data_IF_301705789558
#
_entry.id   IF_301705789558
#
_cell.length_a   1.000
_cell.length_b   1.000
_cell.length_c   1.000
_cell.angle_alpha   90.00
_cell.angle_beta   90.00
_cell.angle_gamma   90.00
#
_symmetry.space_group_name_H-M   'P 1'
#
loop_
_entity.id
_entity.type
_entity.pdbx_description
1 polymer ?
#
# COMPACT_ATOMS: atom_id res chain seq x y z
N UNK A 1 -10.11 1.13 25.35
CA UNK A 1 -9.98 -0.17 24.51
C UNK A 1 -9.71 0.54 23.48
N UNK A 2 -8.13 0.36 22.81
CA UNK A 2 -8.04 1.21 21.55
C UNK A 2 -9.87 0.19 20.44
N UNK A 3 -10.17 1.08 19.82
CA UNK A 3 -11.03 0.26 18.99
C UNK A 3 -10.31 0.01 17.73
N UNK A 4 -9.53 -1.32 17.32
CA UNK A 4 -8.94 -1.84 15.93
C UNK A 4 -9.55 -1.24 15.03
N UNK A 5 -9.24 -0.71 14.02
CA UNK A 5 -9.72 -0.66 12.63
C UNK A 5 -9.79 -1.76 12.18
N UNK A 6 -11.02 -2.32 11.74
CA UNK A 6 -10.79 -3.81 10.89
C UNK A 6 -10.41 -3.39 9.22
N UNK A 7 -9.58 -3.90 8.85
CA UNK A 7 -9.08 -3.49 7.48
C UNK A 7 -10.27 -3.75 6.42
N UNK A 8 -10.08 -2.87 5.40
CA UNK A 8 -11.55 -2.91 4.36
C UNK A 8 -10.84 -3.30 3.25
N UNK A 9 -9.37 -3.28 2.76
CA UNK A 9 -8.60 -4.11 1.91
C UNK A 9 -8.35 -5.83 1.83
N UNK A 10 -7.84 -6.65 1.30
CA UNK A 10 -8.20 -8.02 1.49
C UNK A 10 -6.63 -8.22 0.70
N UNK A 11 -6.04 -9.81 0.99
CA UNK A 11 -4.93 -10.37 0.21
C UNK A 11 -5.53 -10.52 -1.08
N UNK A 12 -4.97 -10.35 -2.19
CA UNK A 12 -4.90 -10.59 -3.73
C UNK A 12 -5.79 -9.83 -3.94
N UNK A 13 -6.47 -8.64 -3.47
CA UNK A 13 -7.07 -7.66 -3.65
C UNK A 13 -5.92 -6.64 -4.76
N UNK A 14 -6.42 -6.25 -5.64
CA UNK A 14 -5.53 -4.87 -6.99
C UNK A 14 -6.01 -3.50 -5.73
N UNK A 15 -4.76 -2.74 -5.55
CA UNK A 15 -5.23 -1.05 -4.95
C UNK A 15 -4.05 -0.31 -6.37
N UNK A 16 -5.04 0.83 -6.38
CA UNK A 16 -3.75 1.67 -6.85
C UNK A 16 -3.37 2.33 -5.34
N UNK A 17 -2.17 3.14 -5.76
CA UNK A 17 -1.73 4.67 -4.68
C UNK A 17 -2.36 6.02 -5.12
N UNK A 18 -2.79 6.14 -3.96
CA UNK A 18 -3.94 7.49 -4.00
C UNK A 18 -3.01 9.09 -4.04
N UNK A 19 -1.64 8.72 -3.34
CA UNK A 19 -0.58 9.55 -3.57
C UNK A 19 0.64 8.93 -4.02
N UNK A 20 1.27 9.75 -4.38
CA UNK A 20 3.10 8.99 -3.92
C UNK A 20 3.83 8.74 -2.75
N UNK A 21 4.27 7.36 -2.82
CA UNK A 21 4.54 7.12 -1.90
C UNK A 21 6.33 6.86 -2.16
N UNK A 22 7.05 8.24 -0.62
CA UNK A 22 8.08 7.83 -0.60
C UNK A 22 8.49 6.96 0.68
N UNK A 23 9.68 6.81 0.28
CA UNK A 23 10.47 6.02 1.62
C UNK A 23 10.85 7.22 2.81
N UNK A 24 9.95 6.93 3.82
CA UNK A 24 9.89 7.38 4.89
C UNK A 24 11.27 6.91 5.95
N UNK A 25 12.05 5.76 5.54
CA UNK A 25 13.05 5.32 5.80
C UNK A 25 12.92 4.01 6.15
N UNK A 26 11.52 3.47 6.29
CA UNK A 26 11.36 2.51 6.89
C UNK A 26 11.62 0.88 5.60
N UNK A 27 12.17 1.78 4.46
CA UNK A 27 12.23 0.61 3.24
C UNK A 27 13.80 0.28 3.47
N UNK A 28 14.59 -0.91 3.73
CA UNK A 28 15.83 -1.34 3.54
C UNK A 28 16.60 -0.75 2.38
N UNK A 29 16.51 -0.77 1.40
CA UNK A 29 16.96 -1.02 0.54
C UNK A 29 16.83 0.49 -0.34
N UNK A 30 16.23 1.64 -0.25
CA UNK A 30 16.08 2.85 -0.98
C UNK A 30 16.33 3.43 -0.12
N UNK A 31 17.01 5.20 -0.47
CA UNK A 31 16.94 6.04 0.64
C UNK A 31 16.12 6.38 0.85
N UNK A 32 15.84 7.41 2.08
CA UNK A 32 14.90 8.22 2.67
C UNK A 32 14.38 9.58 1.29
N UNK A 33 13.58 9.55 1.59
CA UNK A 33 12.76 10.26 0.51
C UNK A 33 12.66 9.64 -0.78
N UNK A 34 13.20 8.68 -1.33
CA UNK A 34 13.28 8.23 -2.63
C UNK A 34 11.36 7.26 -2.96
N UNK A 35 11.20 8.01 -4.10
CA UNK A 35 10.23 7.90 -4.98
C UNK A 35 9.71 6.19 -4.93
N UNK A 36 8.93 5.31 -4.02
CA UNK A 36 8.99 4.07 -4.11
C UNK A 36 7.57 3.16 -5.03
N UNK A 37 6.57 3.95 -4.99
CA UNK A 37 5.35 4.48 -6.19
C UNK A 37 4.54 5.65 -6.02
N UNK A 38 4.82 5.59 -7.85
CA UNK A 38 4.06 6.79 -7.82
C UNK A 38 2.61 6.51 -7.84
N UNK A 39 1.73 7.88 -7.44
CA UNK A 39 0.22 8.08 -7.37
C UNK A 39 -0.81 7.22 -8.83
N UNK A 40 -1.45 6.40 -8.61
CA UNK A 40 -2.12 5.21 -9.70
C UNK A 40 -1.26 4.47 -9.87
N UNK A 41 -0.08 3.99 -9.39
CA UNK A 41 0.90 2.66 -9.22
C UNK A 41 -0.47 1.71 -8.87
N UNK A 42 -0.72 0.60 -9.75
CA UNK A 42 -1.69 -0.20 -9.47
C UNK A 42 -0.08 -1.13 -8.61
N UNK A 43 -0.64 -2.01 -7.50
CA UNK A 43 0.08 -3.12 -6.82
C UNK A 43 -1.10 -4.04 -6.59
N UNK A 44 -0.41 -5.14 -6.21
CA UNK A 44 -1.64 -6.31 -5.05
C UNK A 44 -1.15 -6.36 -3.45
N UNK A 45 -2.31 -6.42 -2.87
CA UNK A 45 -1.86 -6.74 -1.36
C UNK A 45 -1.38 -8.11 -0.91
N UNK A 46 0.07 -7.89 -0.78
CA UNK A 46 0.38 -9.71 -0.44
C UNK A 46 0.11 -9.95 1.29
N UNK A 47 -0.02 -9.34 2.30
CA UNK A 47 -0.31 -9.50 3.38
C UNK A 47 -0.84 -8.16 4.11
N UNK A 48 -1.63 -8.29 4.90
CA UNK A 48 -2.15 -7.49 5.66
C UNK A 48 -2.08 -7.73 7.23
N UNK A 49 -1.02 -6.69 7.67
CA UNK A 49 -0.66 -6.59 8.96
C UNK A 49 -1.39 -5.34 10.24
N UNK A 50 -0.91 -5.13 11.51
CA UNK A 50 -1.47 -4.21 12.15
C UNK A 50 -0.39 -3.45 12.73
N UNK A 51 -0.26 -2.42 13.11
CA UNK A 51 0.58 -1.80 13.95
C UNK A 51 0.14 -2.23 15.03
N UNK A 52 1.50 -2.12 16.17
CA UNK A 52 1.19 -3.13 17.44
C UNK A 52 0.85 -2.25 18.35
N UNK A 53 1.11 -1.00 18.06
CA UNK A 53 0.97 0.29 19.47
C UNK A 53 -0.11 0.79 18.92
N UNK A 54 -0.86 0.69 18.02
CA UNK A 54 -1.90 1.84 16.98
C UNK A 54 -3.12 1.13 16.70
N UNK A 55 -3.19 -0.45 16.36
CA UNK A 55 -4.08 -1.08 15.76
C UNK A 55 -4.62 -0.49 13.87
N UNK A 56 -3.42 0.21 13.71
CA UNK A 56 -4.05 0.59 12.73
C UNK A 56 -3.18 -0.27 11.23
N UNK A 57 -4.86 -0.74 10.73
CA UNK A 57 -4.17 -1.91 9.31
C UNK A 57 -2.93 -0.98 8.62
N UNK A 58 -1.90 -2.14 8.44
CA UNK A 58 -0.96 -2.25 7.14
C UNK A 58 -0.97 -2.84 6.08
N UNK A 59 -1.45 -2.48 5.18
CA UNK A 59 -0.75 -3.04 4.00
C UNK A 59 0.18 -3.38 3.02
N UNK A 60 0.67 -4.65 3.32
CA UNK A 60 1.73 -4.97 2.09
C UNK A 60 1.37 -5.09 1.10
N UNK A 61 2.11 -4.08 -0.07
CA UNK A 61 1.19 -4.19 -1.44
C UNK A 61 2.59 -4.63 -2.38
N UNK A 62 2.75 -5.50 -3.23
CA UNK A 62 3.65 -5.75 -4.30
C UNK A 62 3.17 -4.70 -5.23
N UNK A 63 4.35 -3.95 -5.88
CA UNK A 63 4.16 -3.15 -6.94
C UNK A 63 5.70 -3.68 -8.07
N UNK A 64 5.52 -3.13 -8.95
CA UNK A 64 6.21 -3.35 -9.98
C UNK A 64 7.82 -3.42 -9.72
N UNK A 65 8.41 -4.67 -10.36
CA UNK A 65 9.70 -4.60 -9.49
C UNK A 65 10.08 -5.11 -8.96
N UNK A 66 8.87 -6.32 -8.17
CA UNK A 66 9.13 -7.18 -6.93
C UNK A 66 9.98 -5.94 -5.72
N UNK A 67 8.97 -4.67 -5.53
CA UNK A 67 8.95 -3.86 -4.35
C UNK A 67 7.77 -4.21 -3.62
N UNK A 68 7.96 -4.23 -2.66
CA UNK A 68 7.28 -4.58 -1.64
C UNK A 68 7.25 -3.37 -0.34
N UNK A 69 5.70 -2.76 -0.49
CA UNK A 69 6.09 -1.67 0.33
C UNK A 69 4.76 -1.75 0.88
N UNK A 70 4.79 -1.30 2.91
CA UNK A 70 3.85 -1.07 3.66
C UNK A 70 3.43 0.70 3.81
N UNK A 71 1.44 -0.13 3.23
CA UNK A 71 0.92 1.09 2.51
C UNK A 71 -0.61 1.55 4.40
N UNK A 72 -0.38 2.57 4.16
CA UNK A 72 -1.85 2.97 4.82
C UNK A 72 -2.96 2.61 4.26
N UNK A 73 -4.11 2.59 4.94
CA UNK A 73 -5.64 2.70 4.17
C UNK A 73 -5.90 3.65 3.22
N UNK A 74 -5.54 5.09 3.98
CA UNK A 74 -5.38 5.85 3.27
C UNK A 74 -4.87 6.32 2.06
N UNK A 75 -3.72 5.63 1.71
CA UNK A 75 -2.37 5.95 0.77
C UNK A 75 -3.42 4.93 -0.78
N UNK A 76 -4.34 3.92 -0.44
CA UNK A 76 -4.97 3.06 -1.37
C UNK A 76 -6.06 3.64 -1.85
N UNK A 77 -6.29 3.29 -2.73
CA UNK A 77 -7.49 2.91 -3.42
C UNK A 77 -7.88 1.65 -4.27
N UNK A 78 -9.24 1.05 -3.68
CA UNK A 78 -9.04 -0.14 -4.20
C UNK A 78 -9.21 -0.17 -6.38
N UNK A 79 -8.29 -0.36 -6.94
CA UNK A 79 -8.62 -1.01 -8.36
C UNK A 79 -9.38 -1.50 -9.04
N UNK A 80 -10.39 -1.16 -8.96
CA UNK A 80 -11.32 -1.67 -9.55
C UNK A 80 -11.12 -2.56 -11.19
N UNK A 81 -11.99 -3.41 -11.31
CA UNK A 81 -11.95 -4.05 -12.91
C UNK A 81 -11.84 -2.87 -13.70
N UNK A 82 -12.25 -1.85 -13.79
CA UNK A 82 -12.53 -0.72 -14.77
C UNK A 82 -11.84 0.58 -14.73
N UNK A 83 -10.47 0.53 -14.43
CA UNK A 83 -9.38 1.62 -14.44
C UNK A 83 -7.94 1.37 -14.93
N UNK A 84 -8.02 0.11 -15.57
CA UNK A 84 -7.28 -0.26 -16.49
C UNK A 84 -7.26 0.92 -17.48
N UNK A 85 -6.90 2.28 -17.71
CA UNK A 85 -6.86 3.10 -19.06
C UNK A 85 -6.01 2.37 -20.25
N UNK A 86 -6.78 1.97 -21.04
CA UNK A 86 -6.31 1.20 -22.38
C UNK A 86 -5.03 2.26 -22.95
N UNK A 87 -3.95 1.70 -23.01
CA UNK A 87 -3.09 2.22 -23.70
C UNK A 87 -3.25 2.47 -25.10
#
# INVERSE_FOLDING_TARGET
MLETRQPIFRVQQHVSCSIDLFNDGSHPERAPDALLAAAGTVGEIVNVGQHVESGTPVYMVEFPGMMIVGCLEEELASAGSHNLKPG
#
